data_IF_711346238447
#
_entry.id   IF_711346238447
#
_cell.length_a   1.000
_cell.length_b   1.000
_cell.length_c   1.000
_cell.angle_alpha   90.00
_cell.angle_beta   90.00
_cell.angle_gamma   90.00
#
_symmetry.space_group_name_H-M   'P 1'
#
loop_
_entity.id
_entity.type
_entity.pdbx_description
1 polymer ?
#
# COMPACT_ATOMS: atom_id res chain seq x y z
N UNK A 1 5.97 -18.84 -7.76
CA UNK A 1 6.72 -18.01 -7.12
C UNK A 1 6.07 -17.45 -5.77
N UNK A 2 6.13 -17.68 -4.77
CA UNK A 2 5.29 -17.47 -3.68
C UNK A 2 6.13 -16.33 -2.84
N UNK A 3 5.53 -14.96 -2.91
CA UNK A 3 6.43 -14.23 -1.78
C UNK A 3 6.52 -14.77 -0.41
N UNK A 4 6.76 -15.48 0.32
CA UNK A 4 7.71 -15.96 1.01
C UNK A 4 7.74 -15.09 2.33
N UNK A 5 6.74 -14.10 2.77
CA UNK A 5 6.07 -13.42 3.84
C UNK A 5 5.06 -14.60 4.60
N UNK A 6 5.51 -14.44 6.02
CA UNK A 6 4.69 -15.03 7.36
C UNK A 6 3.50 -14.48 6.92
N UNK A 7 2.76 -13.57 6.39
CA UNK A 7 1.38 -12.99 6.51
C UNK A 7 0.36 -12.55 5.28
N UNK A 8 -0.69 -13.21 5.25
CA UNK A 8 -1.68 -13.21 4.49
C UNK A 8 -2.36 -10.95 4.25
N UNK A 9 -2.72 -11.33 3.18
CA UNK A 9 -3.55 -10.02 2.55
C UNK A 9 -4.77 -10.18 2.21
N UNK A 10 -5.50 -9.15 2.27
CA UNK A 10 -6.74 -9.22 1.80
C UNK A 10 -7.18 -7.54 1.72
N UNK A 11 -7.74 -7.49 0.64
CA UNK A 11 -8.22 -6.33 0.35
C UNK A 11 -9.97 -6.23 1.02
N UNK A 12 -9.99 -5.07 1.69
CA UNK A 12 -11.05 -4.45 2.52
C UNK A 12 -11.68 -3.36 1.19
N UNK A 13 -11.30 -2.44 0.94
CA UNK A 13 -11.83 -1.40 0.29
C UNK A 13 -10.89 -0.97 -1.00
N UNK A 14 -11.74 -1.46 -2.13
CA UNK A 14 -10.85 -0.77 -3.75
C UNK A 14 -11.80 0.37 -4.50
N UNK A 15 -11.33 1.13 -4.39
CA UNK A 15 -12.04 2.12 -5.05
C UNK A 15 -10.74 3.20 -5.59
N UNK A 16 -11.35 3.79 -6.63
CA UNK A 16 -10.69 4.92 -8.12
C UNK A 16 -9.93 5.68 -6.80
N UNK A 17 -8.70 5.62 -7.29
CA UNK A 17 -7.80 6.57 -6.14
C UNK A 17 -7.44 6.29 -4.67
N UNK A 18 -7.77 5.14 -4.27
CA UNK A 18 -7.35 4.81 -2.88
C UNK A 18 -7.60 3.06 -2.25
N UNK A 19 -6.70 2.16 -2.15
CA UNK A 19 -7.36 1.10 -1.17
C UNK A 19 -6.73 0.89 0.07
N UNK A 20 -7.59 0.02 0.55
CA UNK A 20 -7.39 -0.44 1.81
C UNK A 20 -7.33 -2.03 1.92
N UNK A 21 -6.03 -2.18 2.98
CA UNK A 21 -5.33 -3.82 2.89
C UNK A 21 -5.44 -3.88 3.97
N UNK A 22 -5.97 -5.09 4.45
CA UNK A 22 -5.46 -5.54 5.78
C UNK A 22 -4.43 -7.11 5.70
N UNK A 23 -3.70 -6.68 6.15
CA UNK A 23 -2.28 -7.90 6.60
C UNK A 23 -2.42 -8.73 7.73
N UNK A 24 -2.46 -10.09 8.04
CA UNK A 24 -2.25 -10.93 9.34
C UNK A 24 -1.54 -11.76 8.85
N UNK A 25 -0.75 -11.69 10.05
CA UNK A 25 0.77 -12.45 10.38
C UNK A 25 1.53 -11.99 10.94
N UNK A 26 2.57 -13.46 11.49
CA UNK A 26 3.70 -12.37 11.98
C UNK A 26 4.46 -11.59 11.29
N UNK A 27 5.20 -10.63 12.46
CA UNK A 27 5.94 -9.46 11.62
C UNK A 27 5.46 -8.81 10.67
N UNK A 28 3.80 -8.92 10.31
CA UNK A 28 3.35 -7.78 8.96
C UNK A 28 3.54 -6.33 9.51
N UNK A 29 3.29 -5.92 10.39
CA UNK A 29 3.28 -4.75 10.87
C UNK A 29 5.07 -4.21 10.79
N UNK A 30 5.78 -4.88 11.04
CA UNK A 30 7.54 -4.40 11.15
C UNK A 30 7.93 -4.34 10.01
N UNK A 31 7.15 -5.36 8.84
CA UNK A 31 7.60 -5.67 7.90
C UNK A 31 7.44 -4.15 6.57
N UNK A 32 6.18 -3.74 7.15
CA UNK A 32 5.40 -2.76 6.71
C UNK A 32 5.35 -1.03 7.25
N UNK A 33 5.87 -1.00 8.26
CA UNK A 33 5.95 -0.06 8.87
C UNK A 33 6.91 1.24 8.02
N UNK A 34 7.95 0.19 7.47
CA UNK A 34 9.11 1.29 6.95
C UNK A 34 8.35 2.05 5.48
N UNK A 35 7.33 1.15 5.00
CA UNK A 35 6.43 1.23 3.72
C UNK A 35 5.63 2.89 3.93
N UNK A 36 5.29 3.19 5.14
CA UNK A 36 4.39 4.48 5.55
C UNK A 36 5.51 5.67 5.06
N UNK A 37 4.39 6.64 4.03
CA UNK A 37 4.99 7.54 3.58
C UNK A 37 4.69 8.03 2.04
N UNK A 38 5.17 9.15 1.45
CA UNK A 38 5.28 9.40 -0.31
C UNK A 38 5.87 8.45 -1.00
N UNK A 39 5.10 7.73 -1.91
CA UNK A 39 6.21 6.97 -3.02
C UNK A 39 5.56 7.92 -4.10
N UNK A 40 7.14 7.39 -5.19
CA UNK A 40 7.18 7.90 -6.15
C UNK A 40 7.72 7.41 -7.63
N UNK A 41 6.84 7.95 -8.42
CA UNK A 41 7.00 6.99 -9.56
C UNK A 41 7.34 8.03 -10.71
N UNK A 42 8.14 8.25 -11.31
CA UNK A 42 8.52 8.90 -13.01
C UNK A 42 8.74 7.36 -13.70
N UNK A 43 8.02 8.15 -15.03
CA UNK A 43 7.78 7.06 -15.90
C UNK A 43 7.38 7.66 -17.23
N UNK A 44 7.51 7.42 -18.51
CA UNK A 44 6.64 7.88 -19.62
C UNK A 44 5.08 7.13 -19.57
N UNK A 45 4.13 7.61 -19.44
CA UNK A 45 3.09 6.43 -19.30
C UNK A 45 2.70 6.32 -20.97
N UNK A 46 1.76 5.05 -20.82
CA UNK A 46 1.06 4.86 -21.66
C UNK A 46 0.78 6.01 -22.94
N UNK A 47 0.11 7.18 -21.99
CA UNK A 47 -0.93 7.97 -22.52
C UNK A 47 -0.16 8.91 -23.64
N UNK A 48 1.00 8.95 -22.97
CA UNK A 48 2.03 9.76 -24.28
C UNK A 48 2.42 9.78 -24.97
N UNK A 49 1.53 10.38 -26.06
CA UNK A 49 2.60 10.69 -27.58
C UNK A 49 3.62 11.03 -27.73
N UNK A 50 4.40 11.71 -27.00
CA UNK A 50 6.04 12.32 -27.03
C UNK A 50 6.85 12.22 -26.17
N UNK A 51 6.44 10.83 -25.79
CA UNK A 51 7.78 10.24 -24.57
C UNK A 51 7.94 11.67 -23.67
N UNK A 52 6.79 12.39 -23.01
CA UNK A 52 7.44 13.64 -21.89
C UNK A 52 7.47 12.35 -20.65
N UNK A 53 8.19 12.82 -19.44
CA UNK A 53 8.11 11.92 -17.98
C UNK A 53 7.62 12.75 -17.67
N UNK A 54 6.06 11.86 -16.87
CA UNK A 54 5.65 12.18 -15.63
C UNK A 54 5.99 11.88 -14.67
N UNK A 55 5.41 12.44 -13.62
CA UNK A 55 5.83 12.44 -12.56
C UNK A 55 4.55 11.84 -11.76
N UNK A 56 4.46 10.77 -10.82
CA UNK A 56 3.07 10.56 -10.05
C UNK A 56 3.63 10.61 -8.90
N UNK A 57 2.25 10.15 -7.61
CA UNK A 57 2.99 10.04 -6.32
C UNK A 57 1.35 9.30 -5.49
N UNK A 58 2.20 8.51 -4.57
CA UNK A 58 0.60 8.09 -3.76
C UNK A 58 1.53 8.08 -2.40
N UNK A 59 0.50 8.21 -1.54
CA UNK A 59 0.90 8.24 -0.12
C UNK A 59 0.29 6.95 0.88
N UNK A 60 0.94 6.11 1.37
CA UNK A 60 0.99 4.98 2.06
C UNK A 60 0.76 5.34 3.55
N UNK A 61 -0.27 5.14 4.16
CA UNK A 61 -0.71 4.36 5.49
C UNK A 61 -0.67 3.06 6.13
N UNK A 62 0.41 3.20 7.11
CA UNK A 62 0.18 2.04 8.00
C UNK A 62 -0.15 1.70 9.24
N UNK A 63 -1.40 1.37 9.56
CA UNK A 63 -2.12 1.78 11.11
C UNK A 63 -2.00 0.10 11.71
N UNK A 64 -1.72 -0.16 12.95
CA UNK A 64 -2.07 -1.28 13.83
C UNK A 64 -3.36 -1.61 13.50
N UNK A 65 -3.75 -2.92 13.66
CA UNK A 65 -5.16 -3.29 13.70
C UNK A 65 -5.58 -3.00 14.94
N UNK A 66 -6.83 -2.26 14.87
CA UNK A 66 -7.65 -1.60 16.84
C UNK A 66 -7.89 -2.76 16.91
N UNK A 67 -7.88 -2.70 18.37
CA UNK A 67 -7.91 -3.65 19.67
C UNK A 67 -9.40 -3.59 19.89
N UNK A 68 -10.31 -4.78 20.16
CA UNK A 68 -11.60 -4.62 20.14
C UNK A 68 -12.44 -3.17 21.85
N UNK A 69 -11.29 -3.23 22.82
CA UNK A 69 -11.55 -2.42 23.71
C UNK A 69 -10.82 -0.90 23.44
N UNK A 70 -10.91 -0.98 21.99
CA UNK A 70 -10.51 0.94 21.66
C UNK A 70 -11.75 1.29 20.94
N UNK A 71 -12.11 0.66 20.41
CA UNK A 71 -13.55 1.16 20.26
C UNK A 71 -14.91 1.42 20.73
N UNK A 72 -14.81 2.44 21.42
CA UNK A 72 -15.66 3.05 22.05
C UNK A 72 -17.02 3.83 21.44
#
# INVERSE_FOLDING_TARGET
MGLGGGFSCEALELKEGHAVLRFRGPEAQAALAPEAGGHRVQQVPPTDKKGRVHSSTVTVAVLPEPRASELR
#
